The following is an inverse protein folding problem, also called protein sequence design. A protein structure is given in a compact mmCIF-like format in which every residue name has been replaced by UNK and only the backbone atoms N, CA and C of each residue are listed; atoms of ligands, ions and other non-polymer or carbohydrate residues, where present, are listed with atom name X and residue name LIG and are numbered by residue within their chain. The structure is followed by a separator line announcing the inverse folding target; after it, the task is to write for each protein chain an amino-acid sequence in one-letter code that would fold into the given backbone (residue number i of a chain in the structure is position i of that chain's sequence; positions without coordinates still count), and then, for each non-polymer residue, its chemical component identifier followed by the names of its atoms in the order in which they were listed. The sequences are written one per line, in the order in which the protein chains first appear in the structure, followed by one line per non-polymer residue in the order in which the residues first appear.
data_IF_828159151671
#
_entry.id   IF_828159151671
#
_cell.length_a   1.000
_cell.length_b   1.000
_cell.length_c   1.000
_cell.angle_alpha   90.00
_cell.angle_beta   90.00
_cell.angle_gamma   90.00
#
_symmetry.space_group_name_H-M   'P 1'
#
loop_
_entity.id
_entity.type
_entity.pdbx_description
1 polymer ?
#
# COMPACT_ATOMS: atom_id res chain seq x y z
N UNK A 1 40.64 1.08 -5.15
CA UNK A 1 39.54 1.35 -6.11
C UNK A 1 38.01 2.12 -5.21
N UNK A 2 38.32 3.21 -4.65
CA UNK A 2 36.58 3.28 -4.21
C UNK A 2 35.78 3.35 -5.30
N UNK A 3 34.60 2.52 -5.20
CA UNK A 3 33.57 2.70 -5.83
C UNK A 3 32.57 4.21 -5.72
N UNK A 4 32.78 4.78 -7.26
CA UNK A 4 31.58 6.78 -6.95
C UNK A 4 30.68 6.33 -6.22
N UNK A 5 30.16 6.90 -5.04
CA UNK A 5 28.89 7.16 -4.83
C UNK A 5 28.33 7.74 -5.27
N UNK A 6 27.39 7.30 -6.42
CA UNK A 6 26.50 7.83 -7.46
C UNK A 6 25.01 8.50 -5.86
N UNK A 7 25.33 9.58 -5.86
CA UNK A 7 24.35 9.88 -4.98
C UNK A 7 23.59 10.89 -5.60
N UNK A 8 23.04 10.25 -6.99
CA UNK A 8 22.15 10.90 -7.76
C UNK A 8 21.69 12.19 -7.71
N UNK A 9 22.08 13.11 -7.47
CA UNK A 9 21.86 14.20 -7.39
C UNK A 9 20.97 14.61 -5.80
N UNK A 10 20.74 13.72 -4.96
CA UNK A 10 20.00 14.00 -3.82
C UNK A 10 20.64 15.30 -2.48
N UNK A 11 19.71 16.12 -2.37
CA UNK A 11 19.98 16.95 -1.62
C UNK A 11 19.55 15.97 0.22
N UNK A 12 20.77 16.49 0.80
CA UNK A 12 20.24 15.91 2.40
C UNK A 12 19.79 17.30 3.54
N UNK A 13 19.39 16.92 4.63
CA UNK A 13 18.73 17.23 5.32
C UNK A 13 20.11 17.21 6.42
N UNK A 14 20.06 18.67 7.60
CA UNK A 14 21.03 18.38 8.43
C UNK A 14 21.29 17.41 9.10
N UNK A 15 20.83 16.23 8.99
CA UNK A 15 20.65 14.69 9.88
C UNK A 15 21.14 13.61 9.04
N UNK A 16 21.34 14.09 7.78
CA UNK A 16 21.71 13.14 6.77
C UNK A 16 20.98 12.48 5.99
N UNK A 17 19.66 12.79 5.69
CA UNK A 17 18.34 11.79 4.99
C UNK A 17 18.07 12.60 3.92
N UNK A 18 17.40 12.01 3.39
CA UNK A 18 17.03 12.76 1.55
C UNK A 18 15.74 13.67 1.96
N UNK A 19 16.13 14.51 1.50
CA UNK A 19 15.17 15.57 1.35
C UNK A 19 14.44 15.30 -0.21
N UNK A 20 13.02 14.74 -0.35
CA UNK A 20 12.25 14.20 -1.14
C UNK A 20 11.82 15.24 -1.84
N UNK A 21 11.60 16.56 -1.60
CA UNK A 21 11.30 17.75 -1.87
C UNK A 21 12.26 18.40 -3.03
N UNK A 22 13.55 18.04 -2.64
CA UNK A 22 14.46 18.49 -3.69
C UNK A 22 15.20 17.51 -4.56
N UNK A 23 14.83 16.42 -4.49
CA UNK A 23 15.31 15.52 -5.25
C UNK A 23 14.89 15.57 -6.53
N UNK A 24 15.47 15.68 -7.57
CA UNK A 24 15.16 15.83 -8.80
C UNK A 24 14.13 14.79 -9.29
N UNK A 25 14.08 13.64 -8.90
CA UNK A 25 12.75 12.79 -9.32
C UNK A 25 11.52 13.00 -8.36
N UNK A 26 11.46 13.93 -7.74
CA UNK A 26 9.86 14.50 -7.30
C UNK A 26 9.25 15.80 -7.98
N UNK A 27 8.42 15.18 -9.20
CA UNK A 27 7.84 16.27 -9.56
C UNK A 27 6.37 16.40 -9.11
N UNK A 28 6.41 17.76 -9.23
CA UNK A 28 4.93 18.24 -8.28
C UNK A 28 3.80 18.09 -9.45
N UNK A 29 4.60 17.96 -10.46
CA UNK A 29 3.63 18.40 -11.88
C UNK A 29 3.07 17.09 -12.70
N UNK A 30 2.45 16.42 -12.38
CA UNK A 30 1.76 15.07 -13.08
C UNK A 30 0.33 15.60 -13.36
N UNK A 31 -0.04 16.62 -13.75
CA UNK A 31 -1.48 17.13 -14.36
C UNK A 31 -1.51 17.08 -16.02
N UNK A 32 -0.37 16.61 -16.37
CA UNK A 32 -0.22 16.74 -18.13
C UNK A 32 0.88 15.81 -18.75
N UNK A 33 1.07 14.85 -17.87
CA UNK A 33 2.46 13.52 -18.69
C UNK A 33 1.47 12.41 -19.29
N UNK A 34 1.64 12.24 -20.18
CA UNK A 34 1.98 11.24 -21.16
C UNK A 34 2.33 9.79 -20.72
N UNK A 35 2.71 9.99 -19.38
CA UNK A 35 2.99 8.69 -18.68
C UNK A 35 2.61 7.88 -17.78
N UNK A 36 1.40 8.28 -17.46
CA UNK A 36 0.29 7.99 -16.66
C UNK A 36 -0.28 6.65 -17.59
N UNK A 37 -0.72 6.71 -18.65
CA UNK A 37 -1.08 6.04 -19.32
C UNK A 37 0.10 4.80 -19.45
N UNK A 38 1.51 4.77 -19.46
CA UNK A 38 2.19 4.44 -19.98
C UNK A 38 2.96 3.43 -18.71
N UNK A 39 2.44 3.62 -17.49
CA UNK A 39 2.40 3.81 -16.08
C UNK A 39 1.56 2.60 -15.87
N UNK A 40 0.42 2.59 -16.15
CA UNK A 40 -1.32 1.91 -16.31
C UNK A 40 -0.88 0.73 -16.98
N UNK A 41 -0.34 1.14 -17.94
CA UNK A 41 -0.12 -0.08 -19.29
C UNK A 41 1.13 -0.65 -19.27
N UNK A 42 2.45 -0.71 -18.09
CA UNK A 42 3.36 -1.31 -17.53
C UNK A 42 2.94 -1.84 -16.52
N UNK A 43 2.34 -1.69 -15.43
CA UNK A 43 2.29 -1.81 -13.95
C UNK A 43 1.27 -2.84 -14.02
N UNK A 44 0.08 -2.88 -15.04
CA UNK A 44 -1.30 -3.75 -14.70
C UNK A 44 -0.82 -5.17 -15.59
N UNK A 45 -0.09 -5.10 -16.48
CA UNK A 45 0.82 -6.48 -17.08
C UNK A 45 1.77 -6.97 -15.97
N UNK A 46 2.62 -6.12 -15.65
CA UNK A 46 4.08 -6.17 -15.22
C UNK A 46 3.84 -7.06 -13.88
N UNK A 47 2.37 -6.50 -13.16
CA UNK A 47 2.27 -7.21 -11.90
C UNK A 47 1.22 -8.55 -11.83
N UNK A 48 0.43 -8.84 -12.94
CA UNK A 48 0.34 -9.80 -13.43
C UNK A 48 0.94 -10.87 -13.98
N UNK A 49 1.83 -10.96 -14.38
CA UNK A 49 2.84 -11.65 -14.67
C UNK A 49 4.32 -11.70 -13.36
N UNK A 50 4.17 -11.11 -12.80
CA UNK A 50 5.22 -11.11 -11.50
C UNK A 50 4.90 -11.75 -11.10
N UNK A 51 3.16 -11.74 -10.82
CA UNK A 51 2.43 -12.65 -9.47
C UNK A 51 2.42 -14.24 -10.54
N UNK A 52 2.17 -14.01 -11.61
CA UNK A 52 2.10 -15.32 -12.50
C UNK A 52 3.92 -16.07 -12.26
N UNK A 53 4.84 -15.53 -11.97
CA UNK A 53 6.02 -15.74 -12.01
C UNK A 53 6.84 -16.18 -10.63
N UNK A 54 6.00 -15.42 -10.14
CA UNK A 54 6.38 -15.34 -8.47
C UNK A 54 6.01 -16.91 -8.41
N UNK A 55 4.85 -16.96 -8.36
CA UNK A 55 3.97 -18.76 -8.00
C UNK A 55 4.68 -19.62 -9.13
N UNK A 56 5.45 -19.59 -10.22
CA UNK A 56 5.55 -20.48 -10.99
C UNK A 56 7.06 -21.58 -10.59
N UNK A 57 7.77 -20.69 -9.78
CA UNK A 57 9.57 -20.98 -9.44
C UNK A 57 9.33 -21.72 -7.92
N UNK A 58 8.21 -22.44 -7.72
CA UNK A 58 8.60 -23.85 -6.63
C UNK A 58 7.70 -24.82 -6.69
N UNK A 59 8.71 -26.26 -6.97
CA UNK A 59 7.82 -27.43 -7.45
C UNK A 59 7.91 -28.17 -6.18
N UNK A 60 7.05 -28.22 -5.52
CA UNK A 60 7.13 -29.16 -4.42
C UNK A 60 6.63 -30.27 -4.28
N UNK A 61 7.89 -31.25 -4.08
CA UNK A 61 7.74 -33.46 -4.68
C UNK A 61 7.11 -33.45 -3.18
N UNK A 62 6.62 -33.81 -3.47
CA UNK A 62 6.20 -35.00 -1.67
C UNK A 62 7.07 -36.32 -2.25
N UNK A 63 8.18 -36.32 -1.38
CA UNK A 63 8.93 -37.54 -0.71
C UNK A 63 9.14 -37.98 0.49
N UNK A 64 8.47 -38.76 1.43
CA UNK A 64 7.89 -38.85 2.63
C UNK A 64 9.10 -39.17 3.80
N UNK A 65 8.81 -38.49 4.93
CA UNK A 65 8.80 -39.61 5.83
C UNK A 65 8.22 -39.33 7.11
N UNK A 66 7.31 -40.36 8.20
CA UNK A 66 6.18 -40.38 8.77
C UNK A 66 6.93 -39.43 10.16
N UNK A 67 6.08 -38.52 10.54
CA UNK A 67 5.77 -38.43 12.06
C UNK A 67 3.79 -37.66 12.13
N UNK A 68 3.54 -37.70 13.56
CA UNK A 68 2.30 -38.37 13.40
C UNK A 68 1.44 -37.32 13.44
N UNK A 69 0.19 -37.02 13.03
CA UNK A 69 -0.84 -36.28 12.45
C UNK A 69 -1.11 -34.85 13.46
N UNK A 70 -0.30 -33.97 12.81
CA UNK A 70 -1.44 -32.62 13.49
C UNK A 70 -2.92 -32.46 12.58
N UNK A 71 -3.70 -32.31 13.51
CA UNK A 71 -4.99 -32.21 12.65
C UNK A 71 -5.48 -31.34 11.28
N UNK A 72 -5.60 -31.76 10.57
CA UNK A 72 -6.40 -31.39 9.10
C UNK A 72 -5.45 -29.77 8.53
N UNK A 73 -5.20 -29.86 7.40
CA UNK A 73 -4.66 -28.53 6.79
C UNK A 73 -6.38 -28.21 6.86
N UNK A 74 -6.83 -26.91 6.70
CA UNK A 74 -7.72 -25.74 6.22
C UNK A 74 -7.12 -25.47 4.77
N UNK A 75 -8.35 -25.64 3.96
CA UNK A 75 -8.20 -25.59 2.34
C UNK A 75 -7.81 -24.00 2.06
N UNK A 76 -6.73 -24.07 1.34
CA UNK A 76 -6.54 -23.59 -0.24
C UNK A 76 -7.24 -22.08 0.07
N UNK A 77 -6.14 -20.82 0.19
CA UNK A 77 -6.34 -19.71 -1.04
C UNK A 77 -7.67 -18.55 -1.13
N UNK A 78 -7.88 -18.27 -0.14
CA UNK A 78 -9.21 -16.89 0.58
C UNK A 78 -9.16 -16.03 -0.63
N UNK A 79 -8.12 -15.62 -0.85
CA UNK A 79 -7.65 -13.81 -1.35
C UNK A 79 -8.06 -13.82 -3.06
N UNK A 80 -7.88 -15.00 -3.62
CA UNK A 80 -9.11 -15.39 -4.75
C UNK A 80 -9.86 -15.39 -5.22
N UNK A 81 -10.99 -15.89 -4.03
CA UNK A 81 -12.19 -15.91 -4.07
C UNK A 81 -12.91 -14.13 -3.54
N UNK A 82 -12.09 -13.61 -2.93
CA UNK A 82 -12.69 -12.07 -2.55
C UNK A 82 -12.50 -11.22 -3.67
N UNK A 83 -11.11 -11.55 -4.67
CA UNK A 83 -11.00 -11.13 -6.01
C UNK A 83 -12.50 -11.68 -6.83
N UNK A 84 -12.44 -12.61 -6.98
CA UNK A 84 -13.81 -13.25 -8.04
C UNK A 84 -14.92 -12.34 -7.56
N UNK A 85 -15.36 -12.17 -6.14
CA UNK A 85 -16.83 -11.89 -5.80
C UNK A 85 -16.81 -10.40 -5.81
N UNK A 86 -15.99 -9.57 -5.61
CA UNK A 86 -15.73 -8.03 -5.62
C UNK A 86 -15.64 -7.80 -7.06
N UNK A 87 -15.04 -8.89 -7.63
CA UNK A 87 -15.16 -8.34 -9.20
C UNK A 87 -16.89 -8.55 -10.00
N UNK A 88 -17.64 -9.63 -9.29
CA UNK A 88 -18.72 -9.40 -10.47
C UNK A 88 -19.84 -8.26 -9.65
N UNK A 89 -19.26 -7.33 -8.63
CA UNK A 89 -20.14 -6.64 -8.26
C UNK A 89 -19.10 -5.02 -8.60
N UNK A 90 -18.02 -5.04 -8.60
CA UNK A 90 -16.99 -4.05 -8.48
C UNK A 90 -16.84 -4.39 -10.19
N UNK A 91 -17.25 -5.15 -11.13
CA UNK A 91 -16.72 -4.67 -12.78
C UNK A 91 -16.77 -3.70 -13.25
N UNK A 92 -18.38 -2.57 -12.79
CA UNK A 92 -18.69 -1.61 -13.71
C UNK A 92 -17.58 -0.35 -12.53
N UNK A 93 -17.67 -0.10 -11.77
CA UNK A 93 -16.55 0.80 -10.88
C UNK A 93 -15.46 0.52 -11.03
N UNK A 94 -14.57 -0.59 -11.51
CA UNK A 94 -13.45 -1.14 -11.84
C UNK A 94 -13.45 -0.20 -13.03
N UNK A 95 -13.71 -0.61 -14.21
CA UNK A 95 -14.22 -0.08 -15.25
C UNK A 95 -14.04 1.78 -15.74
N UNK A 96 -14.98 2.01 -14.62
CA UNK A 96 -15.17 3.47 -14.37
C UNK A 96 -13.81 4.24 -13.96
N UNK A 97 -13.26 3.53 -12.64
CA UNK A 97 -11.68 3.66 -12.30
C UNK A 97 -10.73 4.07 -13.43
N UNK A 98 -10.72 2.44 -14.25
CA UNK A 98 -9.82 2.40 -15.58
C UNK A 98 -9.77 3.37 -16.54
N UNK A 99 -10.93 4.15 -16.79
CA UNK A 99 -11.36 4.86 -17.85
C UNK A 99 -11.24 6.67 -17.09
N UNK A 100 -11.43 6.76 -16.05
CA UNK A 100 -10.48 8.17 -15.35
C UNK A 100 -9.86 8.12 -14.78
N UNK A 101 -9.02 7.24 -14.77
CA UNK A 101 -7.23 6.33 -14.23
C UNK A 101 -6.42 6.81 -15.63
N UNK A 102 -7.17 6.61 -16.64
CA UNK A 102 -6.52 7.06 -17.92
C UNK A 102 -6.47 8.50 -18.85
N UNK A 103 -7.38 8.92 -17.85
CA UNK A 103 -7.54 10.78 -18.69
C UNK A 103 -6.42 11.52 -18.22
N UNK A 104 -5.51 10.69 -17.13
CA UNK A 104 -4.49 11.61 -16.51
C UNK A 104 -5.05 12.36 -15.11
N UNK A 105 -6.28 12.98 -14.83
CA UNK A 105 -6.58 13.39 -13.59
C UNK A 105 -6.70 12.62 -11.93
N UNK A 106 -6.17 11.99 -11.57
CA UNK A 106 -6.08 11.75 -10.17
C UNK A 106 -7.30 12.20 -9.44
N UNK A 107 -7.53 13.63 -9.44
CA UNK A 107 -8.40 14.02 -8.26
C UNK A 107 -9.83 14.02 -8.66
N UNK A 108 -10.32 13.68 -9.91
CA UNK A 108 -11.77 13.23 -10.71
C UNK A 108 -11.81 12.28 -10.35
N UNK A 109 -10.61 10.91 -10.85
CA UNK A 109 -10.59 9.06 -10.17
C UNK A 109 -10.86 8.87 -8.68
N UNK A 110 -10.52 9.22 -7.96
CA UNK A 110 -10.65 8.99 -6.85
C UNK A 110 -12.37 9.91 -6.09
N UNK A 111 -13.49 10.47 -7.01
CA UNK A 111 -14.94 10.88 -6.46
C UNK A 111 -15.23 9.81 -6.83
N UNK A 112 -16.52 9.57 -5.67
CA UNK A 112 -17.38 8.38 -5.61
C UNK A 112 -18.11 8.72 -7.09
N UNK A 113 -18.45 7.80 -7.91
CA UNK A 113 -19.08 8.17 -9.00
C UNK A 113 -20.35 8.34 -8.53
N UNK A 114 -21.27 8.85 -9.80
CA UNK A 114 -23.02 9.48 -9.58
C UNK A 114 -23.39 7.78 -9.55
N UNK A 115 -24.45 7.78 -8.74
CA UNK A 115 -25.46 6.73 -8.23
C UNK A 115 -24.88 5.26 -7.33
N UNK A 116 -23.39 5.12 -7.41
CA UNK A 116 -23.05 3.85 -6.39
C UNK A 116 -22.74 4.31 -4.98
N UNK A 117 -22.80 3.04 -4.59
CA UNK A 117 -22.50 3.19 -3.09
C UNK A 117 -21.70 3.28 -2.40
N UNK A 118 -21.58 4.08 -1.34
CA UNK A 118 -19.65 5.03 -0.61
C UNK A 118 -19.16 3.75 -0.19
N UNK A 119 -20.00 2.91 0.87
CA UNK A 119 -19.13 1.51 1.27
C UNK A 119 -18.93 0.84 0.20
N UNK A 120 -19.44 0.18 -0.73
CA UNK A 120 -18.99 0.07 -2.14
C UNK A 120 -17.28 0.29 -2.65
N UNK A 121 -17.47 1.83 -2.71
CA UNK A 121 -16.08 2.55 -3.45
C UNK A 121 -15.03 2.65 -2.44
N UNK A 122 -15.36 2.28 -1.13
CA UNK A 122 -14.64 2.51 0.01
C UNK A 122 -13.53 0.97 0.16
N UNK A 123 -14.49 0.02 -0.23
CA UNK A 123 -14.26 -1.34 -0.40
C UNK A 123 -13.73 -1.71 -1.33
N UNK A 124 -13.50 -1.41 -2.53
CA UNK A 124 -12.93 -1.84 -3.62
C UNK A 124 -11.51 -1.01 -3.41
N UNK A 125 -11.52 0.25 -3.33
CA UNK A 125 -10.30 1.03 -3.39
C UNK A 125 -9.37 0.47 -1.90
N UNK A 126 -9.95 -0.10 -1.19
CA UNK A 126 -9.17 -0.30 -0.03
C UNK A 126 -8.52 -1.59 0.07
N UNK A 127 -9.31 -2.61 -0.81
CA UNK A 127 -7.71 -3.62 -1.57
C UNK A 127 -7.03 -3.25 -2.33
N UNK A 128 -7.40 -2.20 -3.45
CA UNK A 128 -6.15 -2.04 -4.04
C UNK A 128 -5.24 -0.91 -3.43
N UNK A 129 -5.32 -0.10 -2.71
CA UNK A 129 -4.01 0.32 -2.14
C UNK A 129 -3.31 -0.68 -0.65
N UNK A 130 -4.31 -1.61 -0.21
CA UNK A 130 -3.75 -2.55 0.23
C UNK A 130 -2.45 -3.55 -0.40
N UNK A 131 -2.60 -3.53 -1.69
CA UNK A 131 -2.05 -4.42 -2.69
C UNK A 131 -1.34 -3.45 -2.99
N UNK A 132 -1.26 -2.29 -3.50
CA UNK A 132 -0.40 -1.42 -4.24
C UNK A 132 0.74 -1.33 -3.08
N UNK A 133 0.43 -0.92 -1.97
CA UNK A 133 1.46 -1.19 -0.83
C UNK A 133 2.07 -2.40 -0.20
N UNK A 134 1.46 -3.42 -0.41
CA UNK A 134 1.94 -4.79 -0.65
C UNK A 134 3.25 -4.91 -1.32
N UNK A 135 3.02 -4.65 -2.58
CA UNK A 135 3.78 -4.53 -3.58
C UNK A 135 5.06 -3.74 -3.68
N UNK A 136 4.76 -2.56 -2.95
CA UNK A 136 5.87 -1.76 -3.13
C UNK A 136 6.58 -1.92 -2.08
N UNK A 137 6.07 -2.77 -1.12
CA UNK A 137 6.87 -3.28 0.15
C UNK A 137 7.68 -4.72 -0.12
N UNK A 138 7.41 -5.39 -0.78
CA UNK A 138 7.92 -6.28 -1.69
C UNK A 138 8.99 -5.84 -1.64
N UNK A 139 9.49 -5.24 -2.99
CA UNK A 139 10.59 -4.72 -3.33
C UNK A 139 11.80 -3.97 -2.27
N UNK A 140 11.45 -4.40 -0.94
CA UNK A 140 12.15 -3.18 -0.28
C UNK A 140 12.85 -5.00 1.23
N UNK A 141 11.95 -5.66 0.80
CA UNK A 141 12.02 -6.79 1.99
C UNK A 141 13.25 -6.96 2.19
N UNK A 142 14.45 -7.21 1.16
CA UNK A 142 15.69 -7.68 1.35
C UNK A 142 16.23 -6.37 2.07
N UNK A 143 16.11 -5.20 2.25
CA UNK A 143 16.95 -3.98 2.37
C UNK A 143 15.98 -3.70 4.18
N UNK A 144 15.12 -3.78 4.21
CA UNK A 144 14.17 -3.47 5.46
C UNK A 144 14.79 -5.03 6.20
N UNK A 145 15.72 -4.76 6.93
CA UNK A 145 15.95 -5.95 7.90
C UNK A 145 15.91 -5.21 9.69
N UNK A 146 15.58 -6.68 10.22
CA UNK A 146 15.75 -6.20 11.67
C UNK A 146 16.84 -5.46 12.31
N UNK A 147 17.87 -5.47 11.69
CA UNK A 147 19.32 -5.09 11.78
C UNK A 147 19.58 -3.70 11.46
N UNK A 148 18.66 -3.40 10.03
CA UNK A 148 18.53 -1.76 9.20
C UNK A 148 17.34 -1.10 10.36
N UNK A 149 16.80 -1.44 10.49
CA UNK A 149 15.70 -1.20 10.93
C UNK A 149 14.85 -1.83 12.71
N UNK A 150 15.54 -1.47 13.19
CA UNK A 150 15.09 -2.31 14.68
C UNK A 150 13.95 -1.73 15.00
N UNK A 151 13.88 -0.71 15.08
CA UNK A 151 11.71 -0.18 15.46
C UNK A 151 11.12 0.62 14.01
N UNK A 152 10.08 0.21 13.99
CA UNK A 152 9.06 0.81 12.83
C UNK A 152 8.86 2.45 13.33
N UNK A 153 9.45 3.59 12.43
CA UNK A 153 9.91 4.71 12.36
C UNK A 153 9.47 5.39 11.22
N UNK A 154 8.91 6.37 11.07
CA UNK A 154 9.28 7.41 10.20
C UNK A 154 9.73 9.21 10.00
N UNK A 155 11.41 8.68 9.90
CA UNK A 155 12.00 10.29 10.45
C UNK A 155 12.40 9.61 12.12
N UNK A 156 13.03 10.25 12.53
CA UNK A 156 13.85 10.61 13.99
C UNK A 156 12.49 10.82 15.11
N UNK A 157 11.58 11.68 14.73
CA UNK A 157 10.34 12.09 15.45
C UNK A 157 9.43 10.95 15.74
N UNK A 158 9.28 10.35 15.08
CA UNK A 158 7.51 9.34 15.32
C UNK A 158 8.65 8.09 15.05
N UNK A 159 7.42 7.39 16.22
CA UNK A 159 7.71 5.69 16.32
C UNK A 159 6.19 4.99 16.60
N UNK A 160 6.53 3.70 15.57
CA UNK A 160 5.18 3.14 15.42
C UNK A 160 5.45 2.25 16.18
N UNK A 161 4.31 2.06 17.20
CA UNK A 161 4.07 0.89 18.18
C UNK A 161 3.10 -0.48 17.42
N UNK A 162 2.83 -1.65 17.57
CA UNK A 162 2.18 -2.69 17.22
C UNK A 162 0.99 -3.23 18.87
N UNK A 163 -0.17 -2.76 18.05
CA UNK A 163 -1.23 -3.42 18.85
C UNK A 163 -2.73 -3.71 17.82
N UNK A 164 -3.44 -4.71 17.76
CA UNK A 164 -4.64 -5.34 17.23
C UNK A 164 -5.48 -5.09 17.82
N UNK A 165 -5.92 -4.47 19.05
CA UNK A 165 -6.84 -4.36 20.16
C UNK A 165 -7.41 -6.11 20.22
N UNK A 166 -6.80 -7.47 20.16
CA UNK A 166 -7.84 -8.90 19.83
C UNK A 166 -5.93 -9.31 20.97
N UNK A 167 -5.32 -9.53 19.96
CA UNK A 167 -4.07 -10.60 20.51
C UNK A 167 -3.14 -10.05 21.41
N UNK A 168 -2.84 -8.64 20.87
CA UNK A 168 -1.94 -7.80 21.48
C UNK A 168 -2.75 -6.33 21.77
N UNK A 169 -3.09 -6.18 22.49
CA UNK A 169 -3.86 -5.06 23.70
C UNK A 169 -3.16 -4.20 24.00
N UNK A 170 -1.32 -3.95 24.67
CA UNK A 170 -0.53 -3.50 24.92
C UNK A 170 0.31 -3.39 23.73
N UNK A 171 0.71 -2.30 23.42
CA UNK A 171 1.15 -1.40 22.03
C UNK A 171 3.00 -2.17 22.13
N UNK A 172 3.27 -2.54 21.52
CA UNK A 172 4.46 -3.49 21.78
C UNK A 172 5.84 -2.86 20.97
N UNK A 173 6.91 -2.85 21.26
CA UNK A 173 7.99 -2.04 20.04
C UNK A 173 8.32 -3.53 19.63
N UNK A 174 8.05 -3.37 18.08
CA UNK A 174 8.80 -4.30 17.22
C UNK A 174 9.96 -3.74 16.26
N UNK A 175 10.51 -4.27 15.12
CA UNK A 175 11.19 -3.57 13.85
C UNK A 175 10.52 -3.37 12.55
N UNK A 176 10.63 -2.88 12.06
CA UNK A 176 9.76 -2.29 10.89
C UNK A 176 9.41 -3.63 10.31
N UNK A 177 10.21 -4.38 9.84
CA UNK A 177 9.97 -5.92 9.09
C UNK A 177 8.74 -6.28 9.59
N UNK A 178 8.70 -6.63 10.74
CA UNK A 178 7.89 -7.03 11.65
C UNK A 178 6.86 -6.64 11.80
N UNK A 179 6.73 -4.99 11.91
CA UNK A 179 5.20 -4.08 12.24
C UNK A 179 4.82 -4.22 11.04
N UNK A 180 5.25 -4.57 9.98
CA UNK A 180 4.96 -4.63 8.24
C UNK A 180 4.30 -5.77 8.33
N UNK A 181 5.10 -6.87 8.35
CA UNK A 181 4.00 -8.36 8.41
C UNK A 181 2.96 -8.40 9.56
N UNK A 182 2.91 -7.96 10.82
CA UNK A 182 2.13 -8.21 11.28
C UNK A 182 0.53 -7.09 11.22
N UNK A 183 1.00 -6.12 10.16
CA UNK A 183 -0.11 -4.92 9.44
C UNK A 183 -0.99 -5.89 8.36
N UNK A 184 0.17 -6.55 7.77
CA UNK A 184 -0.29 -7.46 6.30
C UNK A 184 -1.49 -8.22 6.79
N UNK A 185 -0.87 -9.11 7.66
CA UNK A 185 -1.69 -10.14 8.16
C UNK A 185 -2.75 -9.74 9.15
N UNK A 186 -2.68 -8.44 9.69
CA UNK A 186 -4.44 -8.00 10.33
C UNK A 186 -4.94 -7.69 9.06
N UNK A 187 -4.50 -6.89 7.97
CA UNK A 187 -5.46 -6.31 7.27
C UNK A 187 -6.06 -7.53 6.22
N UNK A 188 -5.51 -8.45 6.14
CA UNK A 188 -5.78 -9.43 5.29
C UNK A 188 -7.41 -10.49 5.69
N UNK A 189 -6.56 -10.53 7.78
CA UNK A 189 -7.97 -10.68 7.90
C UNK A 189 -8.95 -9.81 7.86
N UNK A 190 -8.98 -8.87 8.59
CA UNK A 190 -10.02 -7.56 7.91
C UNK A 190 -10.92 -8.06 6.70
N UNK A 191 -10.20 -8.00 5.59
CA UNK A 191 -10.74 -8.15 4.14
C UNK A 191 -11.83 -9.60 4.10
N UNK A 192 -10.53 -10.51 4.86
CA UNK A 192 -11.29 -12.07 4.91
C UNK A 192 -12.64 -12.12 5.53
N UNK A 193 -12.92 -11.05 6.03
CA UNK A 193 -13.83 -10.91 7.60
C UNK A 193 -15.46 -10.95 6.74
N UNK A 194 -16.20 -11.42 6.04
CA UNK A 194 -17.49 -11.26 5.64
C UNK A 194 -18.56 -10.41 6.31
N UNK A 195 -18.73 -10.51 7.67
CA UNK A 195 -19.13 -9.60 8.66
C UNK A 195 -18.59 -8.07 8.25
N UNK A 196 -17.33 -8.13 7.86
CA UNK A 196 -16.85 -6.21 7.90
C UNK A 196 -16.80 -5.69 6.04
N UNK A 197 -15.93 -6.97 4.88
CA UNK A 197 -16.20 -7.03 3.51
C UNK A 197 -17.08 -8.30 3.33
N UNK A 198 -18.42 -7.43 2.79
CA UNK A 198 -19.88 -8.80 2.51
C UNK A 198 -18.98 -9.15 1.12
N UNK A 199 -19.15 -10.42 0.47
CA UNK A 199 -18.90 -10.89 0.01
C UNK A 199 -20.20 -11.25 -1.51
N UNK A 200 -21.07 -11.45 -0.91
CA UNK A 200 -22.53 -11.25 -1.27
C UNK A 200 -22.99 -10.01 -1.99
N UNK A 201 -23.35 -9.96 -3.02
CA UNK A 201 -24.03 -8.87 -3.53
C UNK A 201 -25.43 -8.81 -2.60
N UNK A 202 -26.30 -7.21 -2.20
CA UNK A 202 -26.96 -7.02 -1.70
C UNK A 202 -27.08 -7.53 0.14
N UNK A 203 -25.90 -7.91 0.38
CA UNK A 203 -25.34 -7.94 1.95
C UNK A 203 -25.03 -6.72 2.58
N UNK A 204 -25.47 -5.71 3.32
CA UNK A 204 -25.14 -4.61 4.15
C UNK A 204 -23.83 -4.68 4.35
N UNK A 205 -22.87 -3.50 4.39
CA UNK A 205 -22.32 -3.73 5.14
C UNK A 205 -21.85 -2.72 6.71
N UNK A 206 -20.91 -3.42 7.79
CA UNK A 206 -21.54 -2.98 9.04
C UNK A 206 -21.46 -1.41 9.43
N UNK A 207 -22.53 -1.16 10.51
CA UNK A 207 -22.16 0.19 10.40
C UNK A 207 -20.54 0.83 10.84
N UNK A 208 -19.96 0.10 11.66
CA UNK A 208 -18.78 0.85 11.73
C UNK A 208 -17.86 0.46 10.88
N UNK A 209 -18.15 0.31 9.43
CA UNK A 209 -17.38 0.06 8.36
C UNK A 209 -16.39 0.88 7.84
N UNK A 210 -16.80 2.09 8.15
CA UNK A 210 -15.72 3.39 8.13
C UNK A 210 -14.64 3.77 8.63
N UNK A 211 -15.22 3.27 10.07
CA UNK A 211 -14.33 3.21 11.06
C UNK A 211 -13.06 1.76 10.88
N UNK A 212 -13.41 0.98 10.38
CA UNK A 212 -12.35 -0.05 9.53
C UNK A 212 -11.62 0.25 9.15
N UNK A 213 -12.09 0.47 7.88
CA UNK A 213 -11.74 1.68 6.85
C UNK A 213 -10.85 2.40 6.92
N UNK A 214 -11.02 3.83 7.94
CA UNK A 214 -10.09 4.71 8.41
C UNK A 214 -8.84 3.75 9.48
N UNK A 215 -8.92 3.15 9.84
CA UNK A 215 -7.84 2.40 10.92
C UNK A 215 -6.94 1.15 9.92
N UNK A 216 -7.37 1.00 9.19
CA UNK A 216 -6.60 0.22 7.95
C UNK A 216 -5.57 1.13 6.96
N UNK A 217 -6.33 2.46 6.79
CA UNK A 217 -5.37 3.43 5.96
C UNK A 217 -4.38 4.11 6.79
N UNK A 218 -4.90 4.43 7.81
CA UNK A 218 -3.91 4.96 9.43
C UNK A 218 -2.97 4.00 8.84
N UNK A 219 -2.62 2.73 9.25
CA UNK A 219 -1.93 1.89 9.58
C UNK A 219 -1.25 1.48 7.80
N UNK A 220 -2.47 1.72 6.57
CA UNK A 220 -1.11 1.79 5.37
C UNK A 220 -0.10 3.24 5.12
N UNK A 221 -1.07 3.75 5.58
CA UNK A 221 0.38 5.02 5.69
C UNK A 221 1.19 5.55 6.16
N UNK A 222 1.43 4.54 7.42
CA UNK A 222 2.83 4.65 8.13
C UNK A 222 3.46 3.35 7.42
N UNK A 223 3.03 2.67 6.28
CA UNK A 223 4.20 1.98 5.71
C UNK A 223 4.73 2.71 4.50
N UNK A 224 3.88 3.83 4.01
CA UNK A 224 4.83 5.05 3.23
C UNK A 224 5.95 5.78 3.53
N UNK A 225 5.00 6.27 4.91
CA UNK A 225 5.56 7.34 5.91
C UNK A 225 7.30 6.34 6.26
N UNK A 226 7.17 5.08 6.67
CA UNK A 226 8.71 4.85 6.38
C UNK A 226 9.48 4.08 5.50
N UNK A 227 8.34 3.67 4.21
CA UNK A 227 9.56 3.39 3.02
C UNK A 227 10.23 5.03 2.35
N UNK A 228 9.48 6.13 2.64
CA UNK A 228 10.21 7.36 2.32
C UNK A 228 10.85 8.16 3.11
N UNK A 229 11.42 7.98 4.60
CA UNK A 229 12.10 8.18 5.46
C UNK A 229 13.21 6.88 5.75
N UNK A 230 13.17 5.78 5.28
CA UNK A 230 13.82 5.20 5.57
C UNK A 230 14.55 4.27 4.38
N UNK A 231 13.76 4.17 3.24
CA UNK A 231 13.97 3.12 2.14
C UNK A 231 14.21 4.13 0.99
N UNK A 232 14.15 5.29 0.65
CA UNK A 232 13.74 6.72 -0.23
C UNK A 232 14.73 6.01 -1.78
N UNK A 233 16.18 6.27 -0.93
CA UNK A 233 17.46 6.28 -1.97
C UNK A 233 17.52 4.43 -2.17
N UNK A 234 16.61 3.48 -2.10
CA UNK A 234 16.25 2.43 -2.32
C UNK A 234 15.72 2.30 -3.48
N UNK A 235 14.65 2.39 -3.32
CA UNK A 235 13.56 2.92 -4.34
C UNK A 235 14.28 3.81 -5.48
N UNK A 236 15.07 4.49 -5.29
CA UNK A 236 15.78 5.55 -6.42
C UNK A 236 16.47 4.76 -7.24
N UNK A 237 17.15 3.44 -6.45
CA UNK A 237 18.44 2.90 -6.71
C UNK A 237 17.48 1.46 -7.38
N UNK A 238 16.31 1.09 -7.35
CA UNK A 238 15.49 0.30 -8.01
C UNK A 238 14.94 0.83 -9.08
N UNK A 239 15.27 2.29 -9.27
CA UNK A 239 14.33 2.92 -10.18
C UNK A 239 12.51 2.67 -10.09
N UNK A 240 12.15 2.74 -8.55
CA UNK A 240 10.70 2.66 -9.05
C UNK A 240 9.84 3.92 -8.13
N UNK A 241 10.80 4.91 -8.05
CA UNK A 241 10.37 6.51 -7.25
C UNK A 241 9.03 6.97 -8.33
N UNK A 242 9.15 6.76 -9.14
CA UNK A 242 7.86 7.29 -10.09
C UNK A 242 6.69 6.38 -9.63
N UNK A 243 6.87 4.94 -9.06
CA UNK A 243 6.32 4.42 -8.66
C UNK A 243 5.38 4.54 -7.01
N UNK A 244 6.08 4.57 -6.81
CA UNK A 244 5.71 5.18 -5.40
C UNK A 244 5.21 6.40 -5.01
N UNK A 245 5.67 7.35 -5.84
CA UNK A 245 5.30 8.98 -6.05
C UNK A 245 3.58 8.73 -6.56
N UNK A 246 3.10 7.78 -7.26
CA UNK A 246 2.06 8.08 -8.17
C UNK A 246 1.05 7.13 -6.89
N UNK A 247 1.27 5.85 -6.50
CA UNK A 247 0.77 5.33 -5.69
C UNK A 247 0.69 6.05 -4.32
N UNK A 248 1.21 6.64 -3.65
CA UNK A 248 1.11 7.78 -2.56
C UNK A 248 0.39 8.97 -3.22
N UNK A 249 0.47 9.62 -4.19
CA UNK A 249 -0.08 10.76 -4.44
C UNK A 249 -1.73 10.37 -4.50
N UNK A 250 -2.60 9.29 -5.50
CA UNK A 250 -3.51 8.36 -5.09
C UNK A 250 -3.95 7.81 -4.06
N UNK A 251 -3.22 7.90 -3.14
CA UNK A 251 -3.33 7.05 -2.04
C UNK A 251 -3.76 8.56 -0.70
N UNK A 252 -2.96 9.33 -0.70
CA UNK A 252 -3.61 11.16 0.15
C UNK A 252 -4.44 11.81 -0.93
N UNK A 253 -4.64 11.78 -2.21
CA UNK A 253 -6.37 12.06 -2.82
C UNK A 253 -7.38 11.20 -2.26
N UNK A 254 -7.24 10.55 -2.53
CA UNK A 254 -8.90 9.36 -1.94
C UNK A 254 -8.64 9.33 -0.66
N UNK A 255 -7.76 9.30 0.43
CA UNK A 255 -7.88 9.34 1.90
C UNK A 255 -8.14 11.31 2.13
N UNK A 256 -8.13 12.11 1.37
CA UNK A 256 -9.25 13.52 1.78
C UNK A 256 -10.25 13.44 0.88
N UNK A 257 -10.52 12.79 0.15
CA UNK A 257 -12.09 13.35 -0.52
C UNK A 257 -12.77 12.72 0.51
N UNK A 258 -12.40 11.30 1.16
CA UNK A 258 -13.38 10.39 1.91
C UNK A 258 -12.53 11.01 3.48
N UNK A 259 -12.36 11.79 3.40
CA UNK A 259 -11.46 12.01 5.10
C UNK A 259 -11.11 10.49 6.07
N UNK A 260 -10.12 10.31 5.79
CA UNK A 260 -10.17 8.58 6.12
C UNK A 260 -9.14 9.10 6.84
N UNK A 261 -8.25 9.95 7.26
CA UNK A 261 -7.07 10.10 8.04
C UNK A 261 -6.89 11.58 8.65
N UNK A 262 -6.40 11.46 10.05
CA UNK A 262 -6.73 12.47 10.33
C UNK A 262 -5.49 13.54 10.00
N UNK A 263 -5.49 14.77 10.13
CA UNK A 263 -4.13 15.67 9.80
C UNK A 263 -3.06 15.53 10.52
N UNK A 264 -3.43 15.10 11.91
CA UNK A 264 -2.30 14.90 12.34
C UNK A 264 -1.04 13.89 12.49
N UNK A 265 -2.37 12.75 12.22
CA UNK A 265 -1.66 11.44 11.70
C UNK A 265 -0.39 11.53 10.43
N UNK A 266 -0.89 12.37 9.59
CA UNK A 266 -0.18 12.51 8.45
C UNK A 266 1.10 13.33 8.36
N UNK A 267 1.58 13.96 9.75
CA UNK A 267 2.50 15.27 10.29
C UNK A 267 3.48 14.11 9.35
N UNK A 268 4.29 13.22 9.70
CA UNK A 268 5.45 12.33 8.95
C UNK A 268 5.68 13.03 7.98
N UNK A 269 4.58 13.03 6.75
CA UNK A 269 4.84 13.21 5.42
C UNK A 269 4.16 14.79 5.09
N UNK A 270 3.94 15.46 6.25
CA UNK A 270 3.28 17.11 5.80
C UNK A 270 3.15 17.88 4.65
N UNK A 271 4.81 17.96 4.46
CA UNK A 271 5.49 18.52 3.64
C UNK A 271 5.44 18.03 2.33
N UNK A 272 5.18 16.91 2.03
CA UNK A 272 5.28 15.85 0.98
C UNK A 272 4.09 16.52 0.52
N UNK A 273 2.51 15.87 1.28
CA UNK A 273 1.06 16.06 0.99
C UNK A 273 1.12 17.65 0.64
N UNK A 274 1.19 18.46 1.36
CA UNK A 274 1.13 19.79 1.21
C UNK A 274 1.38 20.00 -0.30
N UNK A 275 2.35 19.27 -0.82
CA UNK A 275 2.96 19.54 -2.06
C UNK A 275 1.80 18.89 -3.09
N UNK A 276 0.98 17.80 -2.79
CA UNK A 276 0.01 16.85 -3.64
C UNK A 276 -1.31 17.71 -3.45
N UNK A 277 -1.25 18.54 -2.78
CA UNK A 277 -3.08 18.59 -1.93
C UNK A 277 -3.05 19.92 -2.50
N UNK A 278 -2.07 21.00 -2.73
CA UNK A 278 -2.27 22.50 -2.88
C UNK A 278 -1.76 22.53 -4.50
N UNK A 279 -2.84 22.81 -5.75
CA UNK A 279 -2.54 23.09 -6.80
C UNK A 279 -1.99 24.50 -7.09
N UNK A 280 -1.13 24.34 -7.68
CA UNK A 280 -0.24 25.36 -8.07
C UNK A 280 -1.53 26.28 -9.29
#
# INVERSE_FOLDING_TARGET
MEVPEWNFGFEYDDRGRVNILRSPFFDVGFDFDDTVEEYLARIVPTLIETVDDHFSVYPWIIEGRRLPPPPRPAPTSSSLRIYGTLALGGAQLRKHIDATLGSGNLREAVRLPPGEDANEWLAVNTVDFFNQVNLLYGTLTEFCTPENCPTMTAGPKYEYRWADGVQIKKPIEVSAPKYVEYLMDWIEAQLDDESIFPQKLGTPFPHNFKDVVKTIFKRLFRVYAHIYHSHFQKIVSLKEEAHLNTCFKHFILFTYEFGLIDKKELAPLQELIESIIVPY
#
